data_IF_898434995743
#
_entry.id   IF_898434995743
#
_cell.length_a   1.000
_cell.length_b   1.000
_cell.length_c   1.000
_cell.angle_alpha   90.00
_cell.angle_beta   90.00
_cell.angle_gamma   90.00
#
_symmetry.space_group_name_H-M   'P 1'
#
loop_
_entity.id
_entity.type
_entity.pdbx_description
1 polymer ?
#
# COMPACT_ATOMS: atom_id res chain seq x y z
N UNK A 1 -52.45 28.32 54.53
CA UNK A 1 -52.83 27.41 55.32
C UNK A 1 -51.71 26.49 54.90
N UNK A 2 -51.10 25.68 56.45
CA UNK A 2 -49.81 25.11 56.07
C UNK A 2 -50.31 24.07 55.15
N UNK A 3 -49.67 23.58 54.22
CA UNK A 3 -49.27 22.02 53.96
C UNK A 3 -49.27 21.13 54.65
N UNK A 4 -49.92 19.91 55.05
CA UNK A 4 -50.08 19.22 56.08
C UNK A 4 -48.31 18.17 55.85
N UNK A 5 -47.58 18.55 56.94
CA UNK A 5 -46.34 17.44 57.16
C UNK A 5 -46.46 16.08 56.29
N UNK A 6 -47.20 14.97 56.56
CA UNK A 6 -47.40 14.39 56.04
C UNK A 6 -47.60 13.73 54.89
N UNK A 7 -48.37 15.16 53.84
CA UNK A 7 -48.22 15.14 52.61
C UNK A 7 -46.43 15.16 51.93
N UNK A 8 -46.14 15.91 52.45
CA UNK A 8 -44.55 16.08 52.19
C UNK A 8 -43.52 14.97 52.34
N UNK A 9 -44.02 14.21 53.72
CA UNK A 9 -42.89 12.82 53.94
C UNK A 9 -43.46 11.90 52.96
N UNK A 10 -45.20 11.68 52.29
CA UNK A 10 -45.78 11.06 51.52
C UNK A 10 -44.64 10.81 49.87
N UNK A 11 -44.63 12.06 50.00
CA UNK A 11 -44.12 12.62 48.18
C UNK A 11 -42.53 12.23 48.38
N UNK A 12 -41.91 12.32 49.37
CA UNK A 12 -40.81 12.57 49.90
C UNK A 12 -39.69 10.78 49.86
N UNK A 13 -41.14 10.09 50.05
CA UNK A 13 -40.86 8.57 50.05
C UNK A 13 -41.11 7.78 49.00
N UNK A 14 -41.95 8.58 48.31
CA UNK A 14 -42.11 7.91 46.77
C UNK A 14 -41.17 8.29 45.95
N UNK A 15 -41.24 9.44 45.88
CA UNK A 15 -39.42 10.27 45.45
C UNK A 15 -38.28 9.14 45.89
N UNK A 16 -38.26 8.63 46.67
CA UNK A 16 -37.16 7.88 46.78
C UNK A 16 -37.31 6.32 46.45
N UNK A 17 -38.19 5.85 46.85
CA UNK A 17 -38.88 4.86 46.10
C UNK A 17 -38.61 4.26 44.25
N UNK A 18 -39.03 5.76 43.76
CA UNK A 18 -38.88 6.06 42.68
C UNK A 18 -37.11 5.58 41.98
N UNK A 19 -36.06 6.48 42.81
CA UNK A 19 -34.90 6.85 42.83
C UNK A 19 -34.39 5.56 42.80
N UNK A 20 -34.55 5.00 43.98
CA UNK A 20 -33.85 3.17 44.12
C UNK A 20 -33.91 2.73 43.15
N UNK A 21 -35.58 2.38 42.34
CA UNK A 21 -36.00 1.87 41.44
C UNK A 21 -35.16 2.22 40.23
N UNK A 22 -35.15 3.13 39.90
CA UNK A 22 -34.45 3.57 38.81
C UNK A 22 -32.51 3.00 38.89
N UNK A 23 -32.12 3.45 40.08
CA UNK A 23 -30.90 2.82 39.90
C UNK A 23 -30.78 1.55 40.22
N UNK A 24 -31.35 0.46 40.41
CA UNK A 24 -31.86 -0.48 40.79
C UNK A 24 -31.85 -1.15 38.93
N UNK A 25 -32.65 -0.31 38.23
CA UNK A 25 -32.68 -0.53 36.52
C UNK A 25 -31.73 -0.72 35.70
N UNK A 26 -31.25 0.42 36.61
CA UNK A 26 -29.65 1.03 35.46
C UNK A 26 -28.37 -0.27 36.26
N UNK A 27 -28.54 -0.63 37.61
CA UNK A 27 -27.17 -1.55 37.32
C UNK A 27 -27.64 -2.93 36.84
N UNK A 28 -28.77 -3.12 36.89
CA UNK A 28 -29.84 -4.66 36.11
C UNK A 28 -28.95 -4.06 34.75
N UNK A 29 -29.45 -3.29 33.95
CA UNK A 29 -28.85 -2.87 32.26
C UNK A 29 -26.79 -3.40 32.33
N UNK A 30 -26.49 -2.31 32.82
CA UNK A 30 -25.08 -2.27 33.30
C UNK A 30 -24.25 -3.87 33.38
N UNK A 31 -24.95 -4.47 34.40
CA UNK A 31 -24.42 -6.10 34.55
C UNK A 31 -24.94 -6.86 32.89
N UNK A 32 -26.13 -6.44 32.74
CA UNK A 32 -26.39 -7.59 31.35
C UNK A 32 -25.55 -6.75 30.14
N UNK A 33 -25.15 -5.74 30.28
CA UNK A 33 -23.92 -5.56 29.05
C UNK A 33 -22.69 -6.03 29.24
N UNK A 34 -22.16 -5.61 30.53
CA UNK A 34 -20.81 -6.55 30.57
C UNK A 34 -20.85 -7.77 30.44
N UNK A 35 -21.75 -8.82 30.62
CA UNK A 35 -21.88 -9.73 30.73
C UNK A 35 -22.18 -9.89 29.20
N UNK A 36 -22.80 -9.44 28.54
CA UNK A 36 -22.56 -9.76 26.78
C UNK A 36 -21.41 -9.19 26.12
N UNK A 37 -20.74 -8.31 27.06
CA UNK A 37 -19.19 -8.05 26.06
C UNK A 37 -18.38 -8.95 26.72
N UNK A 38 -18.10 -9.46 27.67
CA UNK A 38 -17.67 -10.54 28.32
C UNK A 38 -18.11 -11.86 27.50
N UNK A 39 -18.26 -12.33 27.19
CA UNK A 39 -19.29 -13.28 26.33
C UNK A 39 -18.46 -13.64 24.71
N UNK A 40 -18.75 -12.11 24.40
CA UNK A 40 -18.27 -11.40 22.99
C UNK A 40 -16.85 -11.70 22.99
N UNK A 41 -16.29 -11.30 23.86
CA UNK A 41 -14.70 -11.31 24.34
C UNK A 41 -13.97 -13.15 24.17
N UNK A 42 -15.29 -13.74 25.11
CA UNK A 42 -14.41 -15.20 25.42
C UNK A 42 -14.49 -15.23 23.69
N UNK A 43 -15.51 -15.47 23.13
CA UNK A 43 -15.77 -15.91 21.78
C UNK A 43 -15.26 -15.48 20.79
N UNK A 44 -14.55 -14.28 21.02
CA UNK A 44 -13.38 -13.28 19.90
C UNK A 44 -11.54 -14.63 20.59
N UNK A 45 -11.63 -14.53 21.71
CA UNK A 45 -10.55 -15.38 22.06
C UNK A 45 -10.54 -17.03 21.86
N UNK A 46 -11.41 -17.73 21.83
CA UNK A 46 -12.13 -18.84 20.97
C UNK A 46 -11.84 -18.59 19.66
N UNK A 47 -12.24 -17.93 18.92
CA UNK A 47 -12.14 -18.14 17.36
C UNK A 47 -10.31 -17.94 16.98
N UNK A 48 -9.77 -16.65 18.19
CA UNK A 48 -8.51 -16.44 17.90
C UNK A 48 -7.45 -17.68 18.25
N UNK A 49 -7.81 -18.59 18.98
CA UNK A 49 -7.14 -19.80 19.68
C UNK A 49 -7.42 -20.81 18.66
N UNK A 50 -8.62 -20.55 18.12
CA UNK A 50 -9.01 -21.73 17.08
C UNK A 50 -8.05 -21.46 16.11
N UNK A 51 -7.83 -19.99 15.27
CA UNK A 51 -7.27 -19.95 14.27
C UNK A 51 -5.64 -20.02 14.24
N UNK A 52 -5.13 -19.86 15.71
CA UNK A 52 -3.41 -20.04 15.66
C UNK A 52 -3.42 -21.60 15.94
N UNK A 53 -4.49 -22.63 16.56
CA UNK A 53 -4.23 -23.60 16.16
C UNK A 53 -4.81 -24.36 14.86
N UNK A 54 -5.25 -23.96 14.05
CA UNK A 54 -5.59 -23.85 12.86
C UNK A 54 -4.37 -24.76 12.00
N UNK A 55 -3.54 -25.67 12.03
CA UNK A 55 -2.52 -26.30 11.72
C UNK A 55 -2.45 -27.08 10.35
N UNK A 56 -4.36 -26.61 9.36
CA UNK A 56 -4.87 -27.01 8.37
C UNK A 56 -3.76 -26.22 7.53
N UNK A 57 -2.89 -25.22 7.36
CA UNK A 57 -1.99 -23.98 6.66
C UNK A 57 -0.76 -24.70 6.34
N UNK A 58 -0.27 -25.67 7.36
CA UNK A 58 1.70 -25.87 7.30
C UNK A 58 1.80 -26.15 5.51
N UNK A 59 0.68 -27.38 5.18
CA UNK A 59 0.76 -27.69 3.98
C UNK A 59 1.58 -26.66 2.68
N UNK A 60 0.11 -25.25 3.11
CA UNK A 60 -0.06 -24.54 1.99
C UNK A 60 1.09 -23.47 2.33
N UNK A 61 1.55 -23.57 3.59
CA UNK A 61 2.61 -22.39 3.64
C UNK A 61 4.25 -23.53 3.28
N UNK A 62 4.12 -24.43 3.60
CA UNK A 62 5.45 -25.10 2.88
C UNK A 62 5.20 -25.02 1.54
N UNK A 63 4.19 -25.15 0.91
CA UNK A 63 4.18 -25.40 -0.67
C UNK A 63 4.59 -23.83 -1.34
N UNK A 64 3.91 -22.64 -0.52
CA UNK A 64 4.29 -21.47 -0.89
C UNK A 64 5.42 -21.07 -0.88
N UNK A 65 6.34 -21.56 0.32
CA UNK A 65 7.85 -20.99 0.91
C UNK A 65 8.62 -22.06 -0.06
N UNK A 66 8.09 -23.20 -0.43
CA UNK A 66 9.07 -23.95 -1.86
C UNK A 66 9.18 -22.79 -2.94
N UNK A 67 7.77 -22.55 -2.92
CA UNK A 67 7.55 -21.33 -4.49
C UNK A 67 8.20 -20.69 -4.48
N UNK A 68 8.14 -19.57 -3.14
CA UNK A 68 8.87 -18.50 -3.36
C UNK A 68 10.45 -18.68 -2.96
N UNK A 69 10.78 -19.63 -2.88
CA UNK A 69 12.64 -19.95 -2.82
C UNK A 69 12.96 -20.28 -4.37
N UNK A 70 12.02 -20.92 -4.67
CA UNK A 70 11.85 -21.49 -6.44
C UNK A 70 12.36 -20.08 -6.87
N UNK A 71 11.12 -19.29 -7.08
CA UNK A 71 11.39 -17.68 -7.72
C UNK A 71 12.22 -16.94 -7.44
N UNK A 72 12.51 -16.81 -5.96
CA UNK A 72 13.92 -16.13 -5.90
C UNK A 72 15.12 -16.66 -6.32
N UNK A 73 15.39 -17.66 -6.67
CA UNK A 73 16.33 -18.41 -7.70
C UNK A 73 16.58 -18.71 -8.80
N UNK A 74 15.15 -18.19 -9.17
CA UNK A 74 15.35 -17.65 -10.85
C UNK A 74 15.55 -16.45 -11.24
N UNK A 75 15.12 -15.54 -10.21
CA UNK A 75 15.05 -14.27 -9.95
C UNK A 75 16.86 -13.66 -10.07
N UNK A 76 17.54 -14.50 -8.42
CA UNK A 76 18.90 -14.23 -8.60
C UNK A 76 20.06 -14.60 -9.60
N UNK A 77 19.69 -15.59 -10.72
CA UNK A 77 20.20 -15.89 -11.62
C UNK A 77 19.98 -14.88 -12.81
N UNK A 78 18.78 -14.37 -12.88
CA UNK A 78 18.29 -13.47 -14.25
C UNK A 78 18.89 -12.00 -13.79
N UNK A 79 19.44 -11.55 -12.27
CA UNK A 79 20.05 -10.74 -12.09
C UNK A 79 21.45 -10.34 -12.54
N UNK A 80 22.30 -10.76 -12.59
CA UNK A 80 23.57 -10.38 -13.51
C UNK A 80 23.07 -10.01 -15.29
N UNK A 81 22.26 -10.41 -15.22
CA UNK A 81 21.48 -10.14 -17.01
C UNK A 81 20.91 -8.96 -17.06
N UNK A 82 20.01 -8.27 -15.98
CA UNK A 82 19.77 -7.19 -15.53
C UNK A 82 20.41 -6.19 -15.57
N UNK A 83 21.34 -6.09 -14.77
CA UNK A 83 22.45 -5.60 -14.32
C UNK A 83 23.46 -5.11 -15.18
N UNK A 84 23.84 -5.84 -16.31
CA UNK A 84 24.31 -5.34 -17.47
C UNK A 84 23.45 -4.52 -18.55
N UNK A 85 22.41 -5.40 -18.78
CA UNK A 85 21.03 -4.13 -19.60
C UNK A 85 21.02 -2.92 -18.68
N UNK A 86 20.78 -2.33 -17.72
CA UNK A 86 20.67 -1.51 -17.04
C UNK A 86 21.72 -0.52 -17.08
N UNK A 87 23.33 -1.01 -17.21
CA UNK A 87 24.60 -0.20 -17.63
C UNK A 87 24.99 -0.37 -19.45
N UNK A 88 23.85 -0.58 -19.68
CA UNK A 88 24.26 -0.64 -21.53
C UNK A 88 23.33 0.74 -22.06
N UNK A 89 22.45 1.06 -20.99
CA UNK A 89 21.15 2.35 -21.16
C UNK A 89 21.85 3.85 -21.18
N UNK A 90 23.60 3.84 -20.08
CA UNK A 90 23.89 4.99 -19.78
C UNK A 90 24.94 5.80 -20.92
N UNK A 91 25.33 4.82 -22.00
CA UNK A 91 25.57 5.59 -22.90
C UNK A 91 25.35 5.72 -24.45
N UNK A 92 24.72 7.08 -24.96
CA UNK A 92 23.65 7.19 -25.84
C UNK A 92 24.38 6.33 -27.45
N UNK A 93 23.84 5.77 -27.91
CA UNK A 93 24.23 5.03 -29.05
C UNK A 93 25.35 5.99 -29.98
N UNK A 94 26.57 5.20 -30.18
CA UNK A 94 27.54 5.78 -31.23
C UNK A 94 26.91 6.64 -32.43
N UNK A 95 25.98 6.38 -33.24
CA UNK A 95 25.19 7.08 -34.22
C UNK A 95 25.03 8.51 -33.77
N UNK A 96 24.54 8.85 -32.45
CA UNK A 96 23.98 9.96 -31.95
C UNK A 96 25.43 10.53 -31.63
N UNK A 97 26.04 10.34 -30.83
CA UNK A 97 27.76 11.27 -30.88
C UNK A 97 27.94 11.19 -32.30
N UNK A 98 28.09 10.57 -32.89
CA UNK A 98 28.65 11.06 -34.27
C UNK A 98 27.92 12.13 -35.02
N UNK A 99 26.52 12.38 -34.97
CA UNK A 99 25.26 13.16 -35.58
C UNK A 99 26.07 14.62 -34.81
N UNK A 100 25.93 14.11 -33.21
CA UNK A 100 25.92 15.91 -32.38
C UNK A 100 27.37 16.45 -32.76
N UNK A 101 28.22 15.70 -33.18
CA UNK A 101 29.83 16.44 -33.26
C UNK A 101 29.26 16.95 -34.66
N UNK A 102 28.84 16.35 -35.35
CA UNK A 102 28.98 16.85 -37.31
C UNK A 102 28.04 17.94 -37.07
N UNK A 103 26.90 18.21 -36.25
CA UNK A 103 26.08 19.23 -36.40
C UNK A 103 26.63 20.16 -35.31
N UNK A 104 27.22 20.01 -34.48
CA UNK A 104 28.38 20.87 -33.67
C UNK A 104 29.46 21.98 -34.66
N UNK A 105 29.81 21.19 -35.84
CA UNK A 105 30.91 21.69 -36.45
C UNK A 105 29.89 22.43 -37.92
N UNK A 106 28.92 22.47 -37.39
CA UNK A 106 27.57 23.56 -38.36
C UNK A 106 27.31 22.88 -39.62
N UNK A 107 27.36 21.98 -39.62
CA UNK A 107 26.95 21.07 -41.51
C UNK A 107 25.43 20.45 -41.23
N UNK A 108 24.75 21.37 -42.31
CA UNK A 108 23.32 21.04 -42.51
C UNK A 108 22.78 19.73 -42.21
N UNK A 109 21.45 19.40 -42.38
CA UNK A 109 20.92 18.07 -42.42
C UNK A 109 21.36 17.18 -43.80
N UNK A 110 20.89 17.90 -44.79
CA UNK A 110 21.36 17.43 -46.05
C UNK A 110 23.14 16.97 -45.91
N UNK A 111 24.12 17.68 -45.90
CA UNK A 111 25.61 17.33 -45.60
C UNK A 111 25.84 16.08 -44.92
N UNK A 112 24.88 15.94 -43.40
CA UNK A 112 25.03 15.21 -42.53
C UNK A 112 24.91 14.12 -43.22
N UNK A 113 23.47 13.54 -43.90
CA UNK A 113 22.60 12.58 -44.52
C UNK A 113 24.37 12.14 -45.71
N UNK A 114 24.59 12.83 -46.22
CA UNK A 114 25.23 12.51 -47.66
C UNK A 114 26.71 11.87 -47.18
N UNK A 115 27.22 12.04 -45.52
CA UNK A 115 28.39 11.81 -45.33
C UNK A 115 28.01 10.52 -44.90
N UNK A 116 26.85 10.08 -44.09
CA UNK A 116 26.53 9.03 -43.20
C UNK A 116 25.26 8.14 -44.23
N UNK A 117 25.55 7.98 -45.01
CA UNK A 117 25.06 7.67 -46.63
C UNK A 117 23.60 7.32 -46.51
N UNK A 118 22.71 8.18 -45.43
CA UNK A 118 21.44 7.58 -45.27
C UNK A 118 20.36 8.94 -45.96
N UNK A 119 18.79 9.06 -45.48
CA UNK A 119 18.08 9.80 -46.15
C UNK A 119 18.14 11.17 -45.28
N UNK A 120 17.82 12.39 -45.70
CA UNK A 120 17.58 13.35 -45.10
C UNK A 120 16.94 13.73 -44.01
N UNK A 121 15.54 12.70 -43.96
CA UNK A 121 14.35 12.87 -43.23
C UNK A 121 15.08 11.67 -41.58
N UNK A 122 15.99 10.57 -42.07
CA UNK A 122 16.25 10.06 -41.05
C UNK A 122 17.76 10.73 -39.96
N UNK A 123 18.38 11.66 -40.85
CA UNK A 123 19.27 12.57 -40.42
C UNK A 123 18.52 13.50 -39.86
N UNK A 124 17.92 13.97 -39.85
CA UNK A 124 16.86 14.78 -39.50
C UNK A 124 16.11 14.05 -37.80
N UNK A 125 15.60 12.82 -38.35
CA UNK A 125 15.03 12.42 -37.06
C UNK A 125 16.33 11.71 -35.83
N UNK A 126 16.92 11.76 -36.24
CA UNK A 126 18.27 11.09 -35.27
C UNK A 126 19.09 12.67 -34.58
N UNK A 127 19.06 13.65 -35.41
CA UNK A 127 19.18 14.70 -34.93
C UNK A 127 18.44 15.36 -33.52
N UNK A 128 17.18 15.10 -34.06
CA UNK A 128 16.16 15.69 -33.27
C UNK A 128 16.34 14.88 -31.76
N UNK A 129 15.91 13.39 -32.15
CA UNK A 129 16.67 12.23 -31.21
C UNK A 129 17.75 12.69 -30.04
N UNK A 130 19.00 12.67 -31.13
CA UNK A 130 20.16 13.39 -30.17
C UNK A 130 19.99 13.98 -28.90
N UNK A 131 19.46 15.68 -29.58
CA UNK A 131 18.90 16.74 -29.08
C UNK A 131 18.46 16.18 -27.65
N UNK A 132 16.98 15.41 -27.47
CA UNK A 132 16.35 15.02 -26.99
C UNK A 132 16.94 14.09 -25.75
N UNK A 133 17.36 13.34 -25.85
CA UNK A 133 18.78 12.32 -25.62
C UNK A 133 19.45 13.21 -24.00
N UNK A 134 20.19 14.88 -24.99
CA UNK A 134 20.80 15.68 -24.09
C UNK A 134 20.07 16.02 -23.23
N UNK A 135 18.68 16.32 -23.09
CA UNK A 135 17.93 17.17 -22.01
C UNK A 135 17.67 16.00 -21.07
N UNK A 136 17.39 14.57 -21.24
CA UNK A 136 17.08 13.87 -20.61
C UNK A 136 18.31 12.95 -19.61
N UNK A 137 19.31 14.02 -19.26
CA UNK A 137 20.14 13.71 -18.05
C UNK A 137 20.20 15.07 -16.98
#
# INVERSE_FOLDING_TARGET
MPLSLPLILGLLATALALCLLAALLVLHRDKSERLRARKRIEALQQKIEAALHDEGFDAERLAFGTALKAASLTTELQRPRLDTLAKLDKRPPEKYRILSKLASQGLEVEEIAAILGISSVEAGQLLSLSAMAKYGR
#
